data_IF_840302708703
#
_entry.id   IF_840302708703
#
_cell.length_a   1.000
_cell.length_b   1.000
_cell.length_c   1.000
_cell.angle_alpha   90.00
_cell.angle_beta   90.00
_cell.angle_gamma   90.00
#
_symmetry.space_group_name_H-M   'P 1'
#
loop_
_entity.id
_entity.type
_entity.pdbx_description
1 polymer ?
#
# COMPACT_ATOMS: atom_id res chain seq x y z
N UNK A 1 -7.87 -39.51 27.88
CA UNK A 1 -7.20 -38.56 27.56
C UNK A 1 -6.98 -38.57 25.90
N UNK A 2 -7.48 -37.86 24.81
CA UNK A 2 -7.69 -38.46 23.30
C UNK A 2 -6.70 -37.76 22.92
N UNK A 3 -5.96 -38.14 21.64
CA UNK A 3 -5.04 -37.78 20.40
C UNK A 3 -5.79 -36.33 20.06
N UNK A 4 -6.90 -36.28 20.12
CA UNK A 4 -7.65 -35.58 19.58
C UNK A 4 -7.56 -33.46 19.92
N UNK A 5 -6.75 -33.63 21.56
CA UNK A 5 -7.03 -32.06 21.66
C UNK A 5 -5.79 -31.24 21.20
N UNK A 6 -4.92 -31.91 20.38
CA UNK A 6 -3.81 -31.30 20.17
C UNK A 6 -4.30 -30.48 19.00
N UNK A 7 -4.89 -30.71 17.99
CA UNK A 7 -5.95 -30.34 17.25
C UNK A 7 -6.64 -28.96 17.55
N UNK A 8 -6.84 -28.29 18.75
CA UNK A 8 -7.35 -27.72 19.03
C UNK A 8 -6.16 -26.24 19.41
N UNK A 9 -5.25 -26.53 19.55
CA UNK A 9 -4.42 -24.92 19.78
C UNK A 9 -3.94 -24.71 18.78
N UNK A 10 -4.73 -23.51 18.16
CA UNK A 10 -4.08 -22.49 17.68
C UNK A 10 -5.50 -21.58 16.35
N UNK A 11 -6.27 -20.80 17.85
CA UNK A 11 -6.79 -19.76 16.93
C UNK A 11 -5.84 -19.12 16.42
N UNK A 12 -6.01 -18.99 15.06
CA UNK A 12 -5.50 -18.23 13.91
C UNK A 12 -5.25 -16.38 14.63
N UNK A 13 -4.70 -16.17 15.69
CA UNK A 13 -5.20 -14.65 16.09
C UNK A 13 -3.93 -13.82 15.01
N UNK A 14 -3.57 -14.45 13.90
CA UNK A 14 -2.74 -13.46 12.78
C UNK A 14 -3.43 -13.20 11.36
N UNK A 15 -4.74 -14.14 10.94
CA UNK A 15 -5.24 -13.74 10.09
C UNK A 15 -5.66 -12.13 10.20
N UNK A 16 -5.93 -11.11 11.37
CA UNK A 16 -6.11 -10.23 11.27
C UNK A 16 -4.50 -9.23 10.61
N UNK A 17 -4.54 -9.52 10.07
CA UNK A 17 -2.86 -9.02 9.07
C UNK A 17 -3.80 -7.66 8.26
N UNK A 18 -3.81 -6.50 8.87
CA UNK A 18 -4.04 -5.37 8.28
C UNK A 18 -3.76 -5.83 6.86
N UNK A 19 -4.20 -5.97 5.34
CA UNK A 19 -4.34 -5.66 4.15
C UNK A 19 -3.38 -4.33 4.20
N UNK A 20 -2.59 -4.28 3.37
CA UNK A 20 -1.53 -3.23 2.54
C UNK A 20 -1.50 -2.90 1.17
N UNK A 21 -1.80 -2.23 0.29
CA UNK A 21 -1.34 -1.72 -0.89
C UNK A 21 -0.38 -1.10 -1.16
N UNK A 22 0.50 -1.76 -1.62
CA UNK A 22 1.66 -1.15 -2.28
C UNK A 22 1.71 -0.90 -3.94
N UNK A 23 2.08 0.22 -4.22
CA UNK A 23 2.22 0.92 -5.56
C UNK A 23 3.77 1.29 -6.09
N UNK A 24 3.89 0.43 -7.27
CA UNK A 24 5.39 1.10 -7.40
C UNK A 24 5.82 1.42 -8.86
N UNK A 25 5.89 2.98 -8.96
CA UNK A 25 5.76 3.39 -10.36
C UNK A 25 7.59 3.89 -10.11
N UNK A 26 8.40 3.21 -11.47
CA UNK A 26 9.28 3.83 -12.19
C UNK A 26 9.31 4.24 -13.21
N UNK A 27 9.71 5.05 -13.45
CA UNK A 27 9.64 6.14 -14.74
C UNK A 27 11.05 6.39 -14.74
N UNK A 28 11.49 5.86 -16.11
CA UNK A 28 12.38 6.69 -16.87
C UNK A 28 12.67 7.73 -17.47
N UNK A 29 13.65 9.10 -17.55
CA UNK A 29 13.32 10.31 -17.44
C UNK A 29 13.29 10.36 -19.46
N UNK A 30 12.69 10.15 -20.01
CA UNK A 30 12.85 10.63 -21.19
C UNK A 30 13.17 11.85 -21.69
N UNK A 31 14.25 12.31 -21.90
CA UNK A 31 14.62 13.47 -22.23
C UNK A 31 14.79 14.85 -21.41
N UNK A 32 15.89 15.86 -21.82
CA UNK A 32 16.10 16.81 -20.77
C UNK A 32 15.09 17.55 -21.14
N UNK A 33 13.78 17.90 -20.31
CA UNK A 33 12.66 19.05 -20.18
C UNK A 33 11.59 18.50 -20.22
N UNK A 34 11.24 17.52 -19.95
CA UNK A 34 10.04 17.11 -19.76
C UNK A 34 9.18 16.97 -18.53
N UNK A 35 7.86 16.95 -17.92
CA UNK A 35 7.31 17.66 -16.96
C UNK A 35 7.54 16.30 -15.76
N UNK A 36 7.73 17.27 -14.33
CA UNK A 36 7.71 15.91 -13.58
C UNK A 36 6.45 15.27 -13.57
N UNK A 37 5.92 14.28 -13.67
CA UNK A 37 4.61 13.54 -13.86
C UNK A 37 4.54 12.44 -12.47
N UNK A 38 5.58 12.94 -11.58
CA UNK A 38 5.19 11.78 -10.23
C UNK A 38 4.94 12.77 -9.19
N UNK A 39 5.73 14.00 -9.11
CA UNK A 39 4.41 14.46 -8.00
C UNK A 39 2.98 14.66 -8.66
N UNK A 40 2.71 14.97 -9.81
CA UNK A 40 1.03 14.73 -10.29
C UNK A 40 0.35 13.36 -10.03
N UNK A 41 0.79 12.71 -10.41
CA UNK A 41 0.66 11.03 -10.24
C UNK A 41 0.05 10.91 -8.75
N UNK A 42 0.91 11.19 -7.80
CA UNK A 42 1.04 10.91 -6.49
C UNK A 42 -0.37 11.56 -5.84
N UNK A 43 -0.60 13.04 -6.56
CA UNK A 43 -1.38 13.38 -5.88
C UNK A 43 -3.05 12.84 -5.86
N UNK A 44 -2.94 12.41 -7.71
CA UNK A 44 -3.89 12.07 -7.91
C UNK A 44 -4.41 10.59 -7.43
N UNK A 45 -3.20 9.18 -7.13
CA UNK A 45 -3.29 8.13 -6.37
C UNK A 45 -4.04 8.25 -5.33
N UNK A 46 -3.33 9.36 -4.81
CA UNK A 46 -4.06 9.56 -3.20
C UNK A 46 -5.39 10.07 -3.07
N UNK A 47 -5.65 10.45 -3.80
CA UNK A 47 -6.85 11.09 -4.06
C UNK A 47 -8.27 10.15 -4.45
N UNK A 48 -7.71 9.52 -5.37
CA UNK A 48 -8.44 7.91 -6.03
C UNK A 48 -8.31 7.04 -5.13
N UNK A 49 -7.41 6.93 -4.20
CA UNK A 49 -7.28 5.76 -2.89
C UNK A 49 -8.44 6.15 -1.86
N UNK A 50 -8.18 7.45 -1.77
CA UNK A 50 -9.57 7.82 -0.73
C UNK A 50 -11.00 7.88 -0.80
N UNK A 51 -11.12 7.83 -2.12
CA UNK A 51 -12.35 7.35 -2.81
C UNK A 51 -13.05 6.42 -2.33
N UNK A 52 -12.36 5.15 -3.00
CA UNK A 52 -12.45 3.99 -2.80
C UNK A 52 -11.96 3.42 -1.26
N UNK A 53 -10.81 4.03 -0.91
CA UNK A 53 -10.50 3.29 0.73
C UNK A 53 -11.05 4.41 1.43
N UNK A 54 -11.25 4.06 3.06
CA UNK A 54 -11.13 4.98 3.97
C UNK A 54 -10.03 5.09 4.87
N UNK A 55 -8.97 5.52 4.41
CA UNK A 55 -7.31 5.99 4.73
C UNK A 55 -7.72 6.96 5.43
N UNK A 56 -6.76 6.96 6.84
CA UNK A 56 -6.28 7.74 7.36
C UNK A 56 -4.85 8.36 6.39
N UNK A 57 -4.74 10.06 6.37
CA UNK A 57 -3.28 10.49 5.79
C UNK A 57 -2.58 9.95 6.08
N UNK A 58 -2.18 9.68 7.59
CA UNK A 58 -1.06 9.42 8.16
C UNK A 58 -1.03 7.84 8.23
N UNK A 59 -1.83 7.10 7.36
CA UNK A 59 -1.61 5.58 7.12
C UNK A 59 -0.84 5.01 5.93
N UNK A 60 -0.81 6.48 5.41
CA UNK A 60 0.13 6.63 3.93
C UNK A 60 2.01 7.08 4.19
N UNK A 61 2.29 5.95 3.24
CA UNK A 61 3.40 6.38 3.52
C UNK A 61 4.19 6.36 2.28
N UNK A 62 4.49 7.41 1.27
CA UNK A 62 5.41 7.68 -0.06
C UNK A 62 6.92 8.22 0.45
N UNK A 63 7.63 7.61 -0.53
CA UNK A 63 8.60 7.50 -0.96
C UNK A 63 9.59 7.58 -2.41
N UNK A 64 10.12 9.00 -2.56
CA UNK A 64 10.32 8.98 -4.20
C UNK A 64 11.95 8.72 -3.78
N UNK A 65 12.58 8.32 -4.52
CA UNK A 65 13.83 7.69 -4.97
C UNK A 65 13.95 8.39 -6.03
N UNK A 66 14.99 9.24 -6.26
CA UNK A 66 15.52 9.95 -7.54
C UNK A 66 16.84 9.22 -7.83
N UNK A 67 17.21 8.39 -9.18
CA UNK A 67 18.79 8.00 -9.51
C UNK A 67 18.71 7.75 -10.67
N UNK A 68 19.49 8.96 -10.59
CA UNK A 68 20.27 9.52 -11.82
C UNK A 68 19.21 10.03 -13.21
N UNK A 69 18.48 9.24 -13.84
CA UNK A 69 17.94 8.78 -15.12
C UNK A 69 16.47 8.46 -15.07
N UNK A 70 16.53 8.03 -13.76
CA UNK A 70 15.33 7.27 -13.05
C UNK A 70 14.69 7.39 -11.89
N UNK A 71 13.56 7.84 -11.69
CA UNK A 71 12.63 8.43 -10.81
C UNK A 71 11.81 7.51 -10.04
N UNK A 72 11.91 6.49 -9.11
CA UNK A 72 11.17 5.98 -8.45
C UNK A 72 10.21 6.42 -7.62
N UNK A 73 8.63 5.59 -7.62
CA UNK A 73 7.91 6.62 -6.60
C UNK A 73 7.32 5.23 -6.04
N UNK A 74 7.36 5.22 -4.13
CA UNK A 74 6.53 4.34 -3.81
C UNK A 74 5.50 4.26 -3.04
N UNK A 75 4.26 3.96 -2.87
CA UNK A 75 3.26 4.55 -2.57
C UNK A 75 2.51 2.85 -1.63
N UNK A 76 3.28 3.16 -0.16
CA UNK A 76 2.57 2.06 1.12
C UNK A 76 1.56 2.67 1.85
N UNK A 77 0.10 2.16 1.52
CA UNK A 77 -0.79 2.24 2.06
C UNK A 77 -1.74 1.57 2.93
N UNK A 78 -1.79 1.45 4.68
CA UNK A 78 -2.58 0.40 5.21
C UNK A 78 -3.81 0.86 4.75
N UNK A 79 -4.50 -0.72 3.79
CA UNK A 79 -6.14 -0.73 4.40
C UNK A 79 -6.66 -0.74 5.33
N UNK A 80 -8.38 -0.19 5.99
CA UNK A 80 -8.74 -0.54 7.21
C UNK A 80 -9.37 -1.86 6.41
N UNK A 81 -9.61 -2.64 7.17
CA UNK A 81 -10.35 -3.94 7.28
C UNK A 81 -12.04 -3.76 6.61
N UNK A 82 -12.46 -3.98 5.78
CA UNK A 82 -13.67 -4.02 5.71
C UNK A 82 -14.37 -4.32 6.36
N UNK A 83 -15.83 -4.33 6.80
CA UNK A 83 -16.95 -4.68 7.46
C UNK A 83 -16.64 -5.77 7.57
N UNK A 84 -16.36 -6.17 8.76
CA UNK A 84 -16.78 -7.60 9.12
C UNK A 84 -17.87 -8.43 8.69
N UNK A 85 -17.55 -9.82 7.71
CA UNK A 85 -18.85 -9.85 6.97
C UNK A 85 -19.02 -10.87 7.95
N UNK A 86 -20.88 -10.85 8.36
CA UNK A 86 -21.35 -11.29 9.37
C UNK A 86 -21.53 -12.93 9.16
#
# INVERSE_FOLDING_TARGET
MGLFDFLKAKKTTAETAKNRLQIIIAQERSHRGGPDYLPLLQRELLEVIKKYVNIDVDAVKVDLVKDGQHDVLDISVALPEGPEKP
#
